data_IF_227827826539
#
_entry.id   IF_227827826539
#
_cell.length_a   1.000
_cell.length_b   1.000
_cell.length_c   1.000
_cell.angle_alpha   90.00
_cell.angle_beta   90.00
_cell.angle_gamma   90.00
#
_symmetry.space_group_name_H-M   'P 1'
#
loop_
_entity.id
_entity.type
_entity.pdbx_description
1 polymer ?
#
# COMPACT_ATOMS: atom_id res chain seq x y z
N UNK A 1 -11.20 -29.79 -51.33
CA UNK A 1 -10.79 -30.04 -49.95
C UNK A 1 -9.32 -28.76 -49.62
N UNK A 2 -9.36 -27.74 -50.02
CA UNK A 2 -8.33 -27.00 -49.67
C UNK A 2 -9.24 -25.43 -48.69
N UNK A 3 -9.89 -25.52 -48.31
CA UNK A 3 -11.39 -24.16 -47.63
C UNK A 3 -11.19 -24.50 -45.89
N UNK A 4 -10.49 -25.99 -45.53
CA UNK A 4 -10.62 -25.99 -44.21
C UNK A 4 -9.38 -25.51 -43.35
N UNK A 5 -7.92 -25.71 -43.68
CA UNK A 5 -6.85 -24.87 -42.88
C UNK A 5 -7.08 -23.73 -42.38
N UNK A 6 -7.42 -22.89 -43.81
CA UNK A 6 -7.35 -21.21 -42.98
C UNK A 6 -8.24 -21.42 -41.76
N UNK A 7 -9.72 -22.00 -41.09
CA UNK A 7 -9.91 -22.07 -40.33
C UNK A 7 -9.79 -22.70 -38.95
N UNK A 8 -9.23 -23.49 -39.27
CA UNK A 8 -8.10 -24.40 -38.50
C UNK A 8 -7.11 -23.57 -38.00
N UNK A 9 -6.26 -22.97 -39.21
CA UNK A 9 -4.99 -21.80 -38.62
C UNK A 9 -5.65 -20.95 -37.65
N UNK A 10 -6.64 -20.32 -38.52
CA UNK A 10 -7.53 -19.28 -37.13
C UNK A 10 -7.58 -19.95 -35.80
N UNK A 11 -8.19 -21.30 -35.93
CA UNK A 11 -8.91 -21.46 -34.73
C UNK A 11 -7.17 -21.87 -33.74
N UNK A 12 -6.68 -22.14 -34.47
CA UNK A 12 -5.18 -22.58 -33.34
C UNK A 12 -4.60 -21.03 -33.19
N UNK A 13 -4.88 -20.15 -34.02
CA UNK A 13 -3.91 -19.03 -33.68
C UNK A 13 -4.75 -18.07 -32.51
N UNK A 14 -5.92 -18.40 -32.73
CA UNK A 14 -6.66 -17.94 -31.34
C UNK A 14 -6.55 -18.70 -30.15
N UNK A 15 -6.36 -19.99 -30.46
CA UNK A 15 -5.88 -20.82 -29.39
C UNK A 15 -4.98 -20.98 -29.08
N UNK A 16 -3.82 -20.23 -29.73
CA UNK A 16 -2.27 -19.80 -28.87
C UNK A 16 -2.68 -18.40 -28.51
N UNK A 17 -3.39 -17.73 -28.54
CA UNK A 17 -3.31 -16.29 -27.92
C UNK A 17 -4.10 -15.66 -26.55
N UNK A 18 -3.41 -16.91 -25.27
CA UNK A 18 -3.05 -16.71 -24.46
C UNK A 18 -1.24 -17.35 -24.29
N UNK A 19 -0.19 -16.63 -24.77
CA UNK A 19 0.82 -16.61 -24.53
C UNK A 19 1.39 -16.35 -23.08
N UNK A 20 1.52 -17.24 -22.65
CA UNK A 20 2.12 -17.11 -21.03
C UNK A 20 3.06 -15.61 -21.16
N UNK A 21 2.68 -15.19 -20.95
CA UNK A 21 3.84 -13.92 -21.14
C UNK A 21 4.55 -13.45 -19.96
N UNK A 22 5.98 -13.16 -20.04
CA UNK A 22 6.61 -13.54 -19.03
C UNK A 22 6.23 -12.06 -18.04
N UNK A 23 6.25 -12.36 -16.85
CA UNK A 23 5.32 -11.11 -15.47
C UNK A 23 6.50 -11.27 -14.61
N UNK A 24 6.37 -10.31 -13.63
CA UNK A 24 7.21 -10.17 -12.45
C UNK A 24 6.42 -11.94 -11.32
N UNK A 25 7.83 -12.51 -11.16
CA UNK A 25 7.68 -13.28 -10.08
C UNK A 25 8.50 -12.98 -8.56
N UNK A 26 7.66 -13.56 -7.43
CA UNK A 26 8.39 -13.62 -6.43
C UNK A 26 8.80 -14.71 -6.02
N UNK A 27 10.55 -15.50 -6.19
CA UNK A 27 11.10 -16.48 -5.39
C UNK A 27 10.63 -16.82 -4.09
N UNK A 28 11.47 -17.92 -3.77
CA UNK A 28 11.13 -18.21 -2.31
C UNK A 28 11.88 -17.63 -1.35
N UNK A 29 13.57 -17.02 -2.00
CA UNK A 29 14.27 -15.90 -1.28
C UNK A 29 13.91 -14.68 -1.54
N UNK A 30 12.79 -14.49 -2.31
CA UNK A 30 12.12 -13.12 -1.85
C UNK A 30 13.00 -12.14 -2.96
N UNK A 31 13.56 -12.60 -3.82
CA UNK A 31 14.10 -12.01 -5.31
C UNK A 31 12.52 -11.75 -6.52
N UNK A 32 13.17 -11.03 -7.13
CA UNK A 32 12.14 -10.37 -8.47
C UNK A 32 12.78 -11.26 -9.46
N UNK A 33 12.07 -11.74 -9.85
CA UNK A 33 12.50 -12.18 -11.65
C UNK A 33 11.50 -12.14 -12.42
N UNK A 34 11.67 -11.53 -13.51
CA UNK A 34 10.68 -11.62 -14.81
C UNK A 34 11.02 -13.01 -15.34
N UNK A 35 9.83 -13.47 -15.39
CA UNK A 35 9.22 -15.26 -15.74
C UNK A 35 7.83 -15.07 -16.03
N UNK A 36 7.92 -16.60 -17.38
CA UNK A 36 6.35 -17.71 -17.09
C UNK A 36 5.45 -17.70 -16.10
N UNK A 37 4.26 -17.07 -15.76
CA UNK A 37 4.03 -17.75 -14.48
C UNK A 37 3.69 -19.29 -14.28
N UNK A 38 3.83 -19.71 -13.32
CA UNK A 38 4.02 -21.28 -13.54
C UNK A 38 2.41 -21.80 -13.01
N UNK A 39 1.04 -21.88 -13.08
CA UNK A 39 0.07 -22.09 -12.56
C UNK A 39 -0.19 -23.80 -11.97
N UNK A 40 -0.32 -24.13 -10.88
CA UNK A 40 -0.86 -25.20 -10.65
C UNK A 40 -2.26 -25.73 -10.81
N UNK A 41 -1.94 -26.95 -11.73
CA UNK A 41 -3.51 -28.01 -12.31
C UNK A 41 -4.23 -28.32 -11.17
N UNK A 42 -5.42 -28.38 -11.41
CA UNK A 42 -6.29 -28.62 -10.90
C UNK A 42 -5.78 -29.86 -9.76
N UNK A 43 -5.49 -30.72 -10.23
CA UNK A 43 -5.00 -31.90 -9.03
C UNK A 43 -3.72 -31.45 -8.15
N UNK A 44 -2.81 -30.50 -8.86
CA UNK A 44 -1.81 -29.82 -7.82
C UNK A 44 -2.41 -29.02 -7.30
N UNK A 45 -3.19 -27.92 -7.25
CA UNK A 45 -3.85 -27.78 -6.67
C UNK A 45 -4.18 -28.08 -4.93
N UNK A 46 -4.99 -29.48 -5.16
CA UNK A 46 -5.85 -30.30 -4.51
C UNK A 46 -4.21 -30.98 -3.55
N UNK A 47 -3.79 -31.56 -4.22
CA UNK A 47 -2.31 -31.98 -3.23
C UNK A 47 -1.48 -30.95 -2.39
N UNK A 48 -1.44 -29.92 -2.71
CA UNK A 48 -1.01 -28.90 -2.11
C UNK A 48 -1.94 -28.61 -0.94
N UNK A 49 -2.85 -28.36 -1.27
CA UNK A 49 -3.85 -27.67 -0.22
C UNK A 49 -3.82 -28.60 0.96
N UNK A 50 -4.04 -30.33 0.67
CA UNK A 50 -4.36 -31.68 1.47
C UNK A 50 -2.82 -31.15 2.37
N UNK A 51 -1.73 -31.59 1.54
CA UNK A 51 -0.66 -31.68 2.10
C UNK A 51 -0.38 -30.33 3.37
N UNK A 52 -0.99 -28.90 3.42
CA UNK A 52 -0.53 -28.00 3.85
C UNK A 52 -1.38 -28.23 5.03
N UNK A 53 -2.82 -28.51 4.95
CA UNK A 53 -4.09 -28.56 6.12
C UNK A 53 -4.27 -29.88 6.43
N UNK A 54 -3.59 -31.23 6.04
CA UNK A 54 -3.33 -32.49 6.82
C UNK A 54 -4.38 -33.09 6.45
N UNK A 55 -4.53 -34.10 5.42
CA UNK A 55 -4.85 -35.32 4.91
C UNK A 55 -6.68 -35.86 5.74
N UNK A 56 -6.20 -35.93 6.86
CA UNK A 56 -6.98 -36.25 7.58
C UNK A 56 -7.96 -35.20 8.24
N UNK A 57 -7.85 -33.97 7.54
CA UNK A 57 -8.59 -32.66 8.03
C UNK A 57 -9.61 -32.29 6.90
N UNK A 58 -9.07 -33.08 5.60
CA UNK A 58 -9.62 -32.54 4.09
C UNK A 58 -10.38 -33.66 3.74
N UNK A 59 -11.54 -32.72 2.87
CA UNK A 59 -12.17 -33.87 1.84
C UNK A 59 -12.36 -32.74 0.75
N UNK A 60 -12.96 -33.51 -0.51
CA UNK A 60 -13.33 -33.16 -2.03
C UNK A 60 -14.35 -33.13 -1.97
N UNK A 61 -14.82 -31.60 -2.35
CA UNK A 61 -16.85 -32.13 -2.29
C UNK A 61 -16.26 -31.93 -3.96
N UNK A 62 -17.57 -32.55 -5.08
CA UNK A 62 -17.65 -32.55 -5.94
C UNK A 62 -18.34 -31.95 -6.67
N UNK A 63 -18.45 -30.38 -7.34
CA UNK A 63 -19.94 -29.66 -7.44
C UNK A 63 -19.97 -30.04 -9.10
N UNK A 64 -21.03 -30.63 -9.09
CA UNK A 64 -21.12 -30.68 -10.53
C UNK A 64 -21.53 -29.36 -11.53
N UNK A 65 -20.95 -29.14 -12.91
CA UNK A 65 -20.30 -29.82 -14.04
C UNK A 65 -19.02 -29.84 -13.33
N UNK A 66 -18.11 -30.61 -12.85
CA UNK A 66 -16.59 -30.39 -13.00
C UNK A 66 -16.07 -29.34 -12.20
N UNK A 67 -16.68 -29.26 -11.13
CA UNK A 67 -16.50 -28.27 -9.91
C UNK A 67 -16.08 -28.87 -8.80
N UNK A 68 -14.79 -28.63 -7.88
CA UNK A 68 -14.77 -28.88 -6.75
C UNK A 68 -14.45 -28.20 -5.71
N UNK A 69 -15.08 -28.34 -4.25
CA UNK A 69 -14.75 -27.27 -3.18
C UNK A 69 -13.95 -28.60 -2.30
N UNK A 70 -12.77 -27.55 -1.41
CA UNK A 70 -12.02 -28.80 -0.49
C UNK A 70 -12.55 -28.22 0.55
N UNK A 71 -13.40 -29.30 1.70
CA UNK A 71 -13.58 -29.23 2.70
C UNK A 71 -12.51 -29.50 3.79
N UNK A 72 -12.30 -28.24 4.91
CA UNK A 72 -11.15 -28.68 5.85
C UNK A 72 -11.92 -27.96 6.82
N UNK A 73 -11.78 -28.86 7.86
CA UNK A 73 -12.00 -29.44 9.29
C UNK A 73 -11.06 -29.21 10.31
N UNK A 74 -11.25 -27.91 11.35
CA UNK A 74 -10.27 -28.04 12.48
C UNK A 74 -11.05 -27.37 13.47
N UNK A 75 -10.75 -28.03 14.76
CA UNK A 75 -11.45 -27.80 15.86
C UNK A 75 -12.78 -27.71 16.03
N UNK A 76 -13.39 -28.67 15.24
CA UNK A 76 -15.21 -28.86 15.01
C UNK A 76 -15.96 -27.34 13.93
N UNK A 77 -14.75 -26.64 13.78
CA UNK A 77 -15.08 -25.64 13.16
C UNK A 77 -15.15 -26.30 11.15
N UNK A 78 -15.63 -25.99 10.23
CA UNK A 78 -16.00 -25.95 8.57
C UNK A 78 -15.25 -24.90 7.92
N UNK A 79 -14.52 -25.09 7.58
CA UNK A 79 -14.36 -24.18 5.98
C UNK A 79 -14.66 -24.89 4.53
N UNK A 80 -15.11 -24.62 3.50
CA UNK A 80 -15.28 -24.57 2.32
C UNK A 80 -14.33 -23.68 1.25
N UNK A 81 -13.09 -24.09 1.11
CA UNK A 81 -12.05 -23.42 0.04
C UNK A 81 -12.60 -23.56 -1.54
N UNK A 82 -12.83 -22.64 -2.05
CA UNK A 82 -13.18 -22.23 -3.38
C UNK A 82 -12.03 -21.48 -3.88
N UNK A 83 -11.05 -22.83 -4.77
CA UNK A 83 -9.83 -21.92 -5.39
C UNK A 83 -9.62 -21.96 -6.70
N UNK A 84 -8.39 -21.18 -7.22
CA UNK A 84 -7.97 -20.66 -8.17
C UNK A 84 -6.55 -20.19 -8.33
N UNK A 85 -5.65 -20.52 -9.31
CA UNK A 85 -4.71 -19.75 -10.10
C UNK A 85 -4.87 -18.45 -9.94
N UNK A 86 -3.35 -18.01 -9.23
CA UNK A 86 -3.37 -16.25 -9.84
C UNK A 86 -2.15 -16.88 -11.00
N UNK A 87 -2.75 -15.27 -11.84
CA UNK A 87 -1.90 -15.30 -12.50
C UNK A 87 -1.98 -14.15 -13.62
N UNK A 88 -1.00 -13.79 -14.43
CA UNK A 88 -0.84 -12.47 -14.89
C UNK A 88 -1.78 -12.15 -15.19
N UNK A 89 -2.14 -10.58 -16.23
CA UNK A 89 -3.57 -10.55 -16.71
C UNK A 89 -3.01 -10.74 -18.25
N UNK A 90 -1.85 -10.73 -18.92
CA UNK A 90 -1.18 -10.14 -19.88
C UNK A 90 -1.67 -8.98 -20.12
N UNK A 91 -1.02 -8.61 -21.34
CA UNK A 91 -1.32 -7.25 -22.23
C UNK A 91 -2.63 -6.65 -22.55
N UNK A 92 -2.71 -5.36 -22.18
CA UNK A 92 -1.95 -4.22 -21.78
C UNK A 92 -1.96 -3.83 -20.41
N UNK A 93 -1.91 -4.96 -19.15
CA UNK A 93 -1.73 -4.40 -17.90
C UNK A 93 -0.09 -4.98 -17.56
N UNK A 94 -0.12 -4.18 -16.80
CA UNK A 94 1.16 -4.10 -15.75
C UNK A 94 1.74 -5.22 -15.54
N UNK A 95 3.25 -5.98 -15.82
CA UNK A 95 3.60 -7.11 -15.36
C UNK A 95 3.66 -7.32 -13.71
N UNK A 96 3.32 -6.69 -13.02
CA UNK A 96 3.54 -6.60 -11.46
C UNK A 96 1.84 -6.89 -11.13
N UNK A 97 0.91 -6.99 -11.96
CA UNK A 97 -0.67 -7.11 -11.76
C UNK A 97 -1.05 -8.37 -12.16
N UNK A 98 -1.64 -9.44 -10.89
CA UNK A 98 -1.49 -10.92 -11.06
C UNK A 98 -3.18 -10.69 -11.25
N UNK A 99 -4.35 -11.47 -11.35
CA UNK A 99 -5.80 -11.87 -10.64
C UNK A 99 -5.76 -13.50 -10.55
N UNK A 100 -6.83 -13.59 -9.52
CA UNK A 100 -7.80 -15.27 -9.12
C UNK A 100 -9.26 -14.10 -10.43
N UNK A 101 -9.78 -15.28 -11.66
CA UNK A 101 -10.66 -15.17 -12.40
C UNK A 101 -11.75 -16.13 -11.35
N UNK A 102 -12.62 -14.84 -10.73
CA UNK A 102 -13.78 -15.44 -9.45
C UNK A 102 -15.20 -15.80 -10.44
N UNK A 103 -15.09 -17.34 -10.83
CA UNK A 103 -16.29 -17.62 -11.39
C UNK A 103 -17.62 -17.71 -11.06
N UNK A 104 -18.75 -16.94 -11.50
CA UNK A 104 -20.20 -16.62 -10.93
C UNK A 104 -20.80 -18.11 -10.13
N UNK A 105 -19.98 -18.99 -10.30
CA UNK A 105 -20.95 -20.31 -9.21
C UNK A 105 -20.28 -20.13 -7.96
N UNK A 106 -18.92 -19.51 -7.77
CA UNK A 106 -18.58 -19.40 -6.24
C UNK A 106 -19.32 -18.28 -5.23
N UNK A 107 -20.29 -17.39 -6.05
CA UNK A 107 -21.11 -16.50 -5.17
C UNK A 107 -22.70 -17.59 -5.27
N UNK A 108 -22.55 -18.50 -6.56
CA UNK A 108 -23.98 -19.27 -6.06
C UNK A 108 -23.70 -20.31 -5.14
N UNK A 109 -22.68 -20.94 -5.03
CA UNK A 109 -22.45 -22.13 -3.95
C UNK A 109 -22.05 -20.79 -2.56
N UNK A 110 -21.64 -20.52 -2.48
CA UNK A 110 -21.28 -19.33 -1.23
C UNK A 110 -22.92 -19.13 -0.40
N UNK A 111 -23.74 -18.42 -1.59
CA UNK A 111 -25.29 -18.08 -1.13
C UNK A 111 -25.82 -19.46 -0.74
N UNK A 112 -25.74 -20.50 -1.19
CA UNK A 112 -26.91 -22.04 -1.19
C UNK A 112 -26.28 -22.29 0.12
N UNK A 113 -24.92 -22.37 0.59
CA UNK A 113 -24.28 -22.66 1.65
C UNK A 113 -23.81 -22.22 3.02
N UNK A 114 -24.76 -20.83 2.72
CA UNK A 114 -24.59 -19.73 3.89
C UNK A 114 -26.43 -19.71 4.05
N UNK A 115 -27.33 -20.12 3.31
CA UNK A 115 -28.52 -20.24 3.38
C UNK A 115 -28.86 -21.98 3.90
N UNK A 116 -28.18 -22.87 3.78
CA UNK A 116 -27.91 -24.14 4.25
C UNK A 116 -27.48 -24.20 5.63
N UNK A 117 -26.30 -23.43 6.16
CA UNK A 117 -25.69 -23.93 7.29
C UNK A 117 -24.71 -22.63 7.61
N UNK A 118 -25.25 -21.51 8.21
CA UNK A 118 -24.51 -20.25 8.17
C UNK A 118 -22.87 -19.99 8.98
N UNK A 119 -22.93 -21.24 9.40
CA UNK A 119 -21.90 -21.96 10.57
C UNK A 119 -20.37 -22.40 9.78
N UNK A 120 -20.89 -22.83 8.01
CA UNK A 120 -19.86 -22.83 7.28
C UNK A 120 -19.27 -21.75 7.29
N UNK A 121 -17.82 -21.47 6.87
CA UNK A 121 -17.31 -20.63 6.52
C UNK A 121 -16.33 -20.67 5.09
N UNK A 122 -16.91 -20.14 4.07
CA UNK A 122 -16.35 -20.05 2.97
C UNK A 122 -15.70 -19.61 2.42
N UNK A 123 -14.54 -19.37 2.11
CA UNK A 123 -13.36 -18.84 1.76
C UNK A 123 -12.68 -19.05 -0.08
N UNK A 124 -12.76 -17.71 -0.69
CA UNK A 124 -12.33 -17.19 -2.14
C UNK A 124 -10.46 -17.61 -2.27
N UNK A 125 -9.78 -18.60 -2.41
CA UNK A 125 -8.37 -19.00 -2.35
C UNK A 125 -7.53 -18.41 -3.94
N UNK A 126 -7.07 -17.43 -4.43
CA UNK A 126 -5.90 -17.29 -4.83
C UNK A 126 -4.58 -18.46 -4.32
N UNK A 127 -4.17 -19.14 -5.46
CA UNK A 127 -2.87 -19.87 -5.27
C UNK A 127 -1.97 -19.10 -6.04
N UNK A 128 -0.89 -19.04 -5.49
CA UNK A 128 0.15 -18.13 -6.33
C UNK A 128 1.18 -19.65 -6.57
N UNK A 129 1.66 -20.15 -7.61
CA UNK A 129 2.96 -20.35 -7.73
C UNK A 129 4.26 -20.12 -8.74
N UNK A 130 5.43 -20.07 -8.46
CA UNK A 130 6.35 -20.17 -8.89
C UNK A 130 7.83 -20.53 -8.29
N UNK A 131 8.56 -21.68 -9.01
CA UNK A 131 9.73 -21.93 -9.17
C UNK A 131 10.53 -22.22 -9.40
N UNK A 132 12.11 -22.05 -9.48
CA UNK A 132 13.14 -22.88 -10.58
C UNK A 132 14.09 -23.54 -9.80
N UNK A 133 14.79 -23.53 -10.29
CA UNK A 133 16.44 -24.73 -10.22
C UNK A 133 17.64 -23.89 -8.92
N UNK A 134 17.29 -22.55 -8.49
CA UNK A 134 17.76 -21.44 -8.03
C UNK A 134 17.56 -20.82 -6.66
N UNK A 135 16.12 -20.90 -6.58
CA UNK A 135 15.40 -19.98 -5.64
C UNK A 135 14.52 -21.04 -4.93
N UNK A 136 14.44 -22.47 -5.80
CA UNK A 136 13.41 -23.55 -5.02
C UNK A 136 11.72 -22.99 -5.61
N UNK A 137 10.82 -23.97 -4.61
CA UNK A 137 9.31 -23.78 -5.26
C UNK A 137 8.64 -23.19 -4.15
N UNK A 138 7.92 -22.10 -4.33
CA UNK A 138 7.19 -20.99 -3.97
C UNK A 138 5.77 -21.11 -3.89
N UNK A 139 5.17 -21.10 -2.79
CA UNK A 139 3.48 -20.86 -3.20
C UNK A 139 2.92 -20.10 -1.81
N UNK A 140 2.31 -19.10 -2.38
CA UNK A 140 1.41 -17.92 -1.55
C UNK A 140 0.32 -18.19 -2.07
N UNK A 141 -0.76 -18.22 -0.46
CA UNK A 141 -2.10 -18.32 -0.92
C UNK A 141 -2.68 -16.43 -0.93
N UNK A 142 -3.46 -16.58 -1.47
CA UNK A 142 -4.12 -15.34 -1.19
C UNK A 142 -5.79 -15.43 -0.71
N UNK A 143 -6.47 -14.91 0.20
CA UNK A 143 -7.72 -15.15 0.66
C UNK A 143 -8.47 -13.69 0.22
N UNK A 144 -9.40 -13.57 -0.51
CA UNK A 144 -10.24 -12.82 -1.17
C UNK A 144 -11.55 -12.73 0.08
N UNK A 145 -11.48 -11.49 0.43
CA UNK A 145 -12.62 -11.84 1.56
C UNK A 145 -13.71 -11.45 1.31
N UNK A 146 -14.57 -12.69 0.69
CA UNK A 146 -15.99 -12.69 0.11
C UNK A 146 -16.98 -12.15 0.39
N UNK A 147 -17.46 -11.35 1.48
CA UNK A 147 -18.26 -10.11 1.68
C UNK A 147 -17.95 -8.76 1.06
N UNK A 148 -16.33 -8.60 0.59
CA UNK A 148 -16.33 -7.35 -0.20
C UNK A 148 -16.45 -7.80 -1.87
N UNK A 149 -16.79 -8.69 -1.83
CA UNK A 149 -16.73 -9.23 -3.48
C UNK A 149 -17.98 -9.99 -4.01
N UNK A 150 -18.63 -10.22 -3.25
CA UNK A 150 -20.66 -10.46 -3.23
C UNK A 150 -21.62 -9.51 -3.40
N UNK A 151 -21.13 -8.07 -2.89
CA UNK A 151 -21.92 -6.75 -2.75
C UNK A 151 -21.77 -6.30 -3.68
N UNK A 152 -20.57 -5.92 -4.59
CA UNK A 152 -20.58 -5.42 -5.61
C UNK A 152 -20.97 -5.60 -6.81
N UNK A 153 -22.15 -5.28 -7.52
CA UNK A 153 -23.12 -6.08 -8.47
C UNK A 153 -22.51 -5.96 -10.41
N UNK A 154 -20.86 -5.72 -10.25
CA UNK A 154 -20.09 -4.98 -11.48
C UNK A 154 -19.08 -5.20 -11.83
N UNK A 155 -18.38 -5.60 -10.85
CA UNK A 155 -16.97 -5.80 -10.94
C UNK A 155 -16.06 -7.26 -10.87
N UNK A 156 -16.91 -8.78 -11.53
CA UNK A 156 -16.43 -9.66 -10.14
C UNK A 156 -16.06 -10.87 -10.97
N UNK A 157 -15.79 -10.26 -12.42
CA UNK A 157 -14.79 -11.56 -12.93
C UNK A 157 -13.51 -11.62 -12.59
N UNK A 158 -12.89 -10.62 -11.63
CA UNK A 158 -11.25 -10.95 -11.55
C UNK A 158 -10.99 -10.28 -10.47
N UNK A 159 -10.57 -11.02 -9.07
CA UNK A 159 -9.63 -10.36 -8.18
C UNK A 159 -8.08 -10.00 -8.38
N UNK A 160 -7.78 -9.54 -8.02
CA UNK A 160 -6.53 -8.28 -8.26
C UNK A 160 -5.62 -8.54 -6.67
N UNK A 161 -4.36 -9.17 -7.19
CA UNK A 161 -3.04 -9.39 -6.02
C UNK A 161 -2.07 -8.95 -6.92
N UNK A 162 -1.10 -8.02 -6.26
CA UNK A 162 -0.18 -7.03 -6.94
C UNK A 162 1.77 -8.06 -6.34
N UNK A 163 2.32 -8.07 -7.41
CA UNK A 163 4.16 -8.42 -6.82
C UNK A 163 3.95 -8.34 -5.27
N UNK A 164 4.31 -6.77 -5.28
CA UNK A 164 4.15 -6.43 -3.47
C UNK A 164 3.21 -7.26 -2.98
N UNK A 165 2.50 -7.60 -2.82
CA UNK A 165 1.49 -8.26 -1.53
C UNK A 165 1.96 -9.35 -1.78
N UNK A 166 2.71 -9.95 -2.77
CA UNK A 166 3.38 -11.40 -2.72
C UNK A 166 4.64 -11.09 -1.81
N UNK A 167 5.21 -10.28 -1.86
CA UNK A 167 6.55 -10.20 -1.44
C UNK A 167 6.12 -9.91 -0.18
N UNK A 168 4.97 -8.95 0.70
CA UNK A 168 4.73 -8.74 1.41
C UNK A 168 4.43 -9.47 2.63
N UNK A 169 3.77 -10.92 2.44
CA UNK A 169 3.38 -11.88 2.94
C UNK A 169 4.59 -12.83 2.98
N UNK A 170 5.69 -13.12 1.89
CA UNK A 170 7.29 -13.61 2.10
C UNK A 170 7.83 -12.61 3.51
N UNK A 171 7.69 -11.84 3.47
CA UNK A 171 8.39 -10.69 4.29
C UNK A 171 8.25 -10.75 6.22
N UNK A 172 6.25 -10.78 5.89
CA UNK A 172 5.89 -10.83 7.08
C UNK A 172 4.79 -12.09 7.34
N UNK A 173 4.73 -12.99 6.56
CA UNK A 173 3.82 -14.66 6.87
C UNK A 173 2.67 -14.10 6.59
N UNK A 174 2.30 -13.44 6.68
CA UNK A 174 0.62 -12.60 6.27
C UNK A 174 0.60 -11.23 6.49
N UNK A 175 0.18 -10.76 5.25
CA UNK A 175 -0.16 -9.32 5.07
C UNK A 175 -1.40 -8.80 4.81
N UNK A 176 -2.39 -8.24 5.28
CA UNK A 176 -3.49 -8.06 4.50
C UNK A 176 -3.69 -6.24 4.27
N UNK A 177 -4.53 -6.01 2.92
CA UNK A 177 -4.95 -4.45 3.15
C UNK A 177 -6.25 -4.75 2.57
N UNK A 178 -6.97 -2.95 2.72
CA UNK A 178 -7.61 -3.13 1.80
C UNK A 178 -7.49 -2.22 0.33
N UNK A 179 -7.81 -2.54 -0.98
CA UNK A 179 -7.46 -2.14 -2.20
C UNK A 179 -8.05 -1.02 -2.63
N UNK A 180 -8.26 -0.55 -3.30
CA UNK A 180 -8.19 1.08 -3.71
C UNK A 180 -9.98 0.87 -3.92
N UNK A 181 -10.72 0.01 -4.37
CA UNK A 181 -11.81 -0.24 -4.28
C UNK A 181 -12.45 -0.71 -3.17
N UNK A 182 -11.99 -0.96 -1.90
CA UNK A 182 -12.18 -1.43 -0.81
C UNK A 182 -12.85 -2.84 -0.91
N UNK A 183 -12.22 -3.63 -1.17
CA UNK A 183 -11.97 -5.03 -0.97
C UNK A 183 -10.67 -5.68 0.06
N UNK A 184 -11.23 -6.36 0.72
CA UNK A 184 -10.22 -6.79 1.55
C UNK A 184 -9.41 -8.49 1.16
N UNK A 185 -8.12 -8.08 1.37
CA UNK A 185 -7.00 -8.94 0.28
C UNK A 185 -6.17 -9.36 1.15
N UNK A 186 -5.72 -10.62 1.88
CA UNK A 186 -4.76 -11.05 2.19
C UNK A 186 -3.76 -12.27 1.78
N UNK A 187 -2.75 -12.05 1.68
CA UNK A 187 -1.58 -12.84 0.97
C UNK A 187 -0.62 -13.43 2.38
N UNK A 188 -0.50 -15.13 1.91
CA UNK A 188 -0.81 -15.80 3.46
C UNK A 188 0.83 -16.53 2.84
N UNK A 189 1.58 -16.96 3.60
CA UNK A 189 3.25 -17.53 2.95
C UNK A 189 2.31 -19.22 3.79
N UNK A 190 3.08 -19.64 2.64
CA UNK A 190 2.34 -21.33 2.55
C UNK A 190 2.45 -21.74 3.92
N UNK A 191 3.36 -21.90 5.21
CA UNK A 191 3.97 -22.04 6.11
C UNK A 191 2.88 -21.66 7.25
N UNK A 192 1.95 -20.30 7.13
CA UNK A 192 1.69 -19.74 7.93
C UNK A 192 -0.34 -20.65 7.52
N UNK A 193 -0.68 -20.39 6.51
CA UNK A 193 -1.71 -20.77 6.01
C UNK A 193 -3.35 -21.54 6.75
N UNK A 194 -2.39 -22.56 7.16
CA UNK A 194 -3.61 -23.10 8.61
C UNK A 194 -3.53 -22.58 9.57
N UNK A 195 -2.73 -22.09 10.02
CA UNK A 195 -3.27 -21.21 10.88
C UNK A 195 -3.55 -19.78 11.26
N UNK A 196 -3.50 -18.99 9.77
CA UNK A 196 -4.50 -17.99 9.24
C UNK A 196 -5.95 -18.54 9.19
N UNK A 197 -6.40 -19.77 8.52
CA UNK A 197 -7.45 -20.03 8.55
C UNK A 197 -8.26 -20.25 10.01
N UNK A 198 -7.44 -20.84 10.81
CA UNK A 198 -7.98 -21.20 12.21
C UNK A 198 -8.13 -19.60 13.30
N UNK A 199 -7.27 -18.74 12.72
CA UNK A 199 -7.34 -17.46 13.63
C UNK A 199 -6.24 -17.79 14.24
N UNK A 200 -5.04 -18.73 14.45
CA UNK A 200 -4.18 -18.89 15.29
C UNK A 200 -2.76 -17.69 15.06
N UNK A 201 -2.98 -17.52 14.29
CA UNK A 201 -2.25 -15.94 13.16
C UNK A 201 -2.47 -15.13 12.83
N UNK A 202 -3.45 -13.86 12.97
CA UNK A 202 -3.53 -12.53 12.60
C UNK A 202 -2.30 -11.73 12.38
N UNK A 203 -2.86 -10.53 11.65
CA UNK A 203 -1.80 -9.64 10.95
C UNK A 203 -0.98 -8.94 12.38
N UNK A 204 0.36 -8.67 11.97
CA UNK A 204 1.12 -8.70 12.61
C UNK A 204 1.38 -7.10 12.77
N UNK A 205 0.98 -6.27 11.64
CA UNK A 205 1.10 -5.09 11.54
C UNK A 205 0.66 -3.69 12.12
N UNK A 206 1.53 -3.84 13.45
CA UNK A 206 0.86 -3.52 15.03
C UNK A 206 0.97 -1.14 14.27
N UNK A 207 1.80 -1.45 13.38
CA UNK A 207 1.75 0.07 12.81
C UNK A 207 0.87 0.90 12.36
N UNK A 208 0.05 -0.06 11.32
CA UNK A 208 -0.99 0.04 10.82
C UNK A 208 -2.08 0.83 12.00
N UNK A 209 -2.61 0.23 12.87
CA UNK A 209 -3.51 0.27 14.23
C UNK A 209 -2.63 1.48 14.99
N UNK A 210 -1.71 2.00 14.86
CA UNK A 210 -1.03 2.96 15.47
C UNK A 210 -1.04 4.28 14.53
N UNK A 211 -1.14 4.07 13.27
CA UNK A 211 -1.45 4.83 12.38
C UNK A 211 -2.82 5.66 12.01
N UNK A 212 -3.99 4.60 12.14
CA UNK A 212 -5.37 4.48 12.38
C UNK A 212 -5.73 4.90 13.43
N UNK A 213 -5.35 4.91 14.55
CA UNK A 213 -5.11 5.84 16.45
C UNK A 213 -4.60 7.22 16.11
N UNK A 214 -3.36 7.81 15.45
CA UNK A 214 -2.70 8.77 14.95
C UNK A 214 -4.28 9.64 14.28
N UNK A 215 -4.92 9.22 13.27
CA UNK A 215 -5.86 9.83 11.98
C UNK A 215 -6.96 9.97 12.73
N UNK A 216 -7.49 9.01 13.63
CA UNK A 216 -8.43 8.98 14.34
C UNK A 216 -8.82 10.38 15.63
N UNK A 217 -7.27 11.04 16.02
CA UNK A 217 -6.95 12.16 16.93
C UNK A 217 -6.79 13.18 15.91
N UNK A 218 -6.34 12.78 14.37
CA UNK A 218 -6.28 14.15 13.65
C UNK A 218 -6.92 14.85 13.08
N UNK A 219 -6.86 16.65 12.88
CA UNK A 219 -8.06 17.42 12.32
C UNK A 219 -8.39 16.91 10.89
N UNK A 220 -8.88 15.73 10.26
CA UNK A 220 -9.63 15.05 9.16
C UNK A 220 -11.13 16.15 8.66
N UNK A 221 -11.19 16.35 7.44
CA UNK A 221 -12.88 17.10 7.25
C UNK A 221 -12.66 18.18 7.82
N UNK A 222 -11.57 19.22 8.88
CA UNK A 222 -11.90 20.60 9.19
C UNK A 222 -10.86 21.64 7.89
N UNK A 223 -11.06 22.75 8.10
CA UNK A 223 -10.80 23.21 7.48
C UNK A 223 -9.37 24.50 8.68
N UNK A 224 -8.37 23.95 8.38
CA UNK A 224 -7.05 24.63 9.20
C UNK A 224 -6.73 25.69 8.45
N UNK A 225 -7.05 26.87 9.47
CA UNK A 225 -6.17 28.37 9.07
C UNK A 225 -4.82 28.40 9.31
N UNK A 226 -3.74 29.43 8.57
CA UNK A 226 -2.38 28.90 8.49
C UNK A 226 -1.91 29.67 9.72
N UNK A 227 -2.45 31.28 10.10
CA UNK A 227 -2.56 31.89 11.35
C UNK A 227 -2.61 31.13 12.92
N UNK A 228 -3.52 30.37 12.65
CA UNK A 228 -3.98 29.35 14.05
C UNK A 228 -2.87 28.39 14.10
N UNK A 229 -3.06 28.20 13.04
CA UNK A 229 -1.91 26.36 13.50
C UNK A 229 -0.31 27.46 13.48
N UNK A 230 0.15 28.58 12.99
CA UNK A 230 1.59 28.39 13.27
C UNK A 230 1.21 29.47 14.74
N UNK A 231 0.17 29.79 14.81
CA UNK A 231 0.40 30.17 16.36
C UNK A 231 0.27 28.72 16.92
N UNK A 232 -0.40 28.01 16.62
CA UNK A 232 -0.33 26.52 18.06
C UNK A 232 0.70 25.87 17.95
N UNK A 233 1.71 26.00 16.85
CA UNK A 233 3.15 25.64 16.86
C UNK A 233 4.12 26.36 17.56
N UNK A 234 3.94 27.82 17.41
CA UNK A 234 5.19 28.67 18.30
C UNK A 234 4.37 28.13 19.70
N UNK A 235 3.28 28.77 20.00
CA UNK A 235 2.72 28.03 22.03
C UNK A 235 3.65 26.65 22.41
N UNK A 236 3.63 26.05 21.70
CA UNK A 236 4.06 24.50 21.83
C UNK A 236 5.09 24.41 21.39
N UNK A 237 6.23 25.61 21.33
CA UNK A 237 7.82 25.55 21.29
C UNK A 237 8.52 24.64 19.87
N UNK A 238 7.48 24.46 18.68
CA UNK A 238 7.77 23.31 17.70
C UNK A 238 8.54 24.58 16.95
N UNK A 239 10.13 23.97 16.53
CA UNK A 239 11.32 24.93 16.30
C UNK A 239 11.05 25.48 14.61
N UNK A 240 9.99 24.78 14.10
CA UNK A 240 9.56 24.89 12.49
C UNK A 240 8.47 26.05 11.83
N UNK A 241 7.40 26.00 13.84
CA UNK A 241 6.36 26.86 13.08
C UNK A 241 6.74 28.02 12.50
N UNK A 242 7.50 28.56 12.05
CA UNK A 242 7.76 30.05 11.22
C UNK A 242 7.87 29.53 9.57
N UNK A 243 7.95 28.51 9.15
CA UNK A 243 8.13 27.78 7.50
C UNK A 243 6.54 28.16 6.94
N UNK A 244 6.64 28.45 5.60
CA UNK A 244 5.53 28.95 4.99
C UNK A 244 4.83 27.72 4.20
N UNK A 245 5.73 26.49 4.20
CA UNK A 245 5.06 25.48 3.92
C UNK A 245 4.54 24.98 5.52
N UNK A 246 3.89 25.40 6.01
CA UNK A 246 2.91 25.20 7.13
C UNK A 246 2.47 23.64 7.52
N UNK A 247 1.78 23.45 6.66
CA UNK A 247 0.79 22.26 6.36
C UNK A 247 1.25 21.04 6.60
N UNK A 248 2.93 20.68 5.95
CA UNK A 248 3.88 19.66 6.20
C UNK A 248 4.27 19.52 8.12
N UNK A 249 5.00 21.03 8.12
CA UNK A 249 5.01 21.17 9.44
C UNK A 249 4.23 20.29 10.53
N UNK A 250 3.36 21.36 10.37
CA UNK A 250 1.80 20.70 11.17
C UNK A 250 1.35 19.56 11.22
N UNK A 251 1.46 18.77 10.33
CA UNK A 251 1.62 17.15 10.35
C UNK A 251 2.89 16.90 11.21
N UNK A 252 4.27 17.48 10.93
CA UNK A 252 5.01 16.47 11.73
C UNK A 252 5.29 17.00 13.21
N UNK A 253 4.48 18.22 13.56
CA UNK A 253 4.39 18.63 15.08
C UNK A 253 3.29 17.53 15.55
N UNK A 254 2.15 17.30 15.03
CA UNK A 254 1.23 16.90 15.47
C UNK A 254 1.49 14.87 15.75
N UNK A 255 2.15 14.46 14.61
CA UNK A 255 2.69 13.46 14.33
C UNK A 255 3.80 13.47 15.71
N UNK A 256 4.59 13.87 15.78
CA UNK A 256 5.69 14.13 17.01
C UNK A 256 5.09 14.03 18.36
N UNK A 257 3.75 14.93 18.52
CA UNK A 257 2.92 15.51 19.85
C UNK A 257 2.56 13.77 20.08
N UNK A 258 1.92 13.31 18.81
CA UNK A 258 1.05 12.15 18.69
C UNK A 258 1.91 10.54 19.93
N UNK A 259 2.98 10.84 19.32
CA UNK A 259 4.18 8.84 19.64
C UNK A 259 4.65 9.69 21.15
N UNK A 260 4.63 11.18 21.22
CA UNK A 260 5.43 11.67 22.65
C UNK A 260 4.29 10.74 24.02
N UNK A 261 2.98 12.11 23.45
CA UNK A 261 1.62 11.36 24.62
C UNK A 261 0.96 10.00 24.96
N UNK A 262 1.33 9.26 23.76
CA UNK A 262 1.02 7.62 23.53
C UNK A 262 2.36 7.22 24.09
N UNK A 263 3.48 7.26 24.58
CA UNK A 263 4.85 6.87 24.76
C UNK A 263 5.02 5.77 23.59
N UNK A 264 4.73 6.00 22.65
CA UNK A 264 5.62 5.26 21.60
C UNK A 264 6.73 5.18 20.44
N UNK A 265 8.10 6.05 21.60
CA UNK A 265 8.98 5.92 20.79
C UNK A 265 10.07 5.17 20.74
N UNK A 266 9.41 4.22 20.76
CA UNK A 266 10.10 3.13 21.02
C UNK A 266 9.80 1.83 19.67
N UNK A 267 8.34 1.89 19.37
CA UNK A 267 7.82 1.74 18.18
C UNK A 267 8.07 2.73 16.70
N UNK A 268 7.69 3.96 16.62
CA UNK A 268 7.81 4.69 15.98
C UNK A 268 8.19 6.43 16.88
N UNK A 269 8.84 7.30 16.13
CA UNK A 269 9.55 8.39 16.56
C UNK A 269 9.55 9.58 15.57
N UNK A 270 9.27 10.76 15.81
CA UNK A 270 9.65 11.84 14.74
C UNK A 270 11.18 12.18 14.86
N UNK A 271 11.77 12.03 13.89
CA UNK A 271 13.75 12.51 13.80
C UNK A 271 13.81 13.59 12.85
N UNK A 272 12.88 14.01 12.42
CA UNK A 272 13.34 15.32 11.39
C UNK A 272 13.64 16.85 12.05
N UNK A 273 14.58 17.00 11.78
CA UNK A 273 15.78 18.76 12.25
C UNK A 273 16.69 18.11 13.30
N UNK A 274 16.11 18.92 13.92
CA UNK A 274 17.02 18.91 15.29
C UNK A 274 17.11 18.06 16.86
N UNK A 275 16.10 16.83 16.04
CA UNK A 275 16.04 15.67 16.72
C UNK A 275 16.62 14.50 16.07
N UNK A 276 17.36 14.49 15.31
CA UNK A 276 18.30 13.45 14.88
C UNK A 276 19.32 13.32 15.71
N UNK A 277 19.97 11.77 16.08
CA UNK A 277 20.67 11.40 16.51
C UNK A 277 21.70 11.34 15.39
N UNK A 278 23.25 11.16 15.80
CA UNK A 278 24.33 11.07 15.12
C UNK A 278 24.27 9.41 14.29
N UNK A 279 24.17 9.51 12.63
CA UNK A 279 24.19 8.47 12.15
C UNK A 279 22.70 8.22 11.44
N UNK A 280 21.55 8.86 12.13
CA UNK A 280 20.60 8.79 11.67
C UNK A 280 20.09 9.28 9.94
N UNK A 281 19.96 9.00 9.17
CA UNK A 281 19.35 9.25 8.08
C UNK A 281 18.10 10.69 7.58
N UNK A 282 18.49 11.53 6.91
CA UNK A 282 17.94 12.35 6.65
C UNK A 282 15.99 12.56 6.16
N UNK A 283 15.50 11.85 7.14
CA UNK A 283 13.97 11.68 7.13
C UNK A 283 13.18 11.74 8.39
N UNK A 284 11.28 11.78 7.96
CA UNK A 284 10.76 12.61 9.32
C UNK A 284 10.65 11.27 10.72
N UNK A 285 10.40 10.35 9.99
CA UNK A 285 10.28 9.08 10.85
C UNK A 285 11.20 7.85 10.94
N UNK A 286 11.29 7.73 12.61
CA UNK A 286 12.43 6.12 12.54
C UNK A 286 11.15 5.01 12.91
N UNK A 287 10.82 4.26 12.50
CA UNK A 287 10.10 2.65 13.16
C UNK A 287 11.09 1.91 13.42
N UNK A 288 11.56 1.92 14.94
CA UNK A 288 12.43 1.62 15.82
C UNK A 288 12.55 -0.04 16.07
N UNK A 289 11.71 -0.73 16.21
CA UNK A 289 11.15 -1.78 16.51
C UNK A 289 11.40 -2.53 15.22
N UNK A 290 10.99 -2.46 13.69
CA UNK A 290 10.95 -2.90 12.65
C UNK A 290 11.91 -2.19 12.00
N UNK A 291 12.82 -1.79 12.45
CA UNK A 291 14.34 -1.16 11.69
C UNK A 291 14.26 -0.84 10.46
N UNK A 292 13.45 0.47 10.47
CA UNK A 292 13.44 1.32 8.61
C UNK A 292 12.79 2.74 9.09
N UNK A 293 13.30 3.17 8.21
CA UNK A 293 12.55 4.79 8.12
C UNK A 293 11.70 4.90 7.37
N UNK A 294 10.93 6.32 7.43
CA UNK A 294 9.30 6.64 6.35
C UNK A 294 9.67 8.29 6.71
N UNK A 295 8.86 8.75 5.80
CA UNK A 295 8.98 10.34 5.22
C UNK A 295 7.44 10.91 5.65
N UNK A 296 6.93 12.12 6.19
CA UNK A 296 5.85 13.03 6.21
C UNK A 296 5.42 13.64 4.83
N UNK A 297 4.52 13.55 3.88
CA UNK A 297 4.56 14.09 3.19
C UNK A 297 2.73 15.14 3.25
N UNK A 298 2.35 16.30 3.80
CA UNK A 298 1.27 17.17 2.91
C UNK A 298 1.65 17.75 1.24
N UNK A 299 0.41 16.92 0.71
CA UNK A 299 -0.06 16.96 -0.41
C UNK A 299 -1.01 17.72 -0.70
N UNK A 300 -0.99 18.75 -1.50
CA UNK A 300 -2.47 19.22 -2.35
C UNK A 300 -3.08 17.90 -3.51
N UNK A 301 -4.48 17.71 -3.26
CA UNK A 301 -4.77 16.94 -3.71
C UNK A 301 -5.01 17.13 -5.74
N UNK A 302 -4.97 17.91 -5.93
CA UNK A 302 -5.16 18.80 -6.94
C UNK A 302 -4.26 18.73 -7.72
N UNK A 303 -2.97 18.33 -6.90
CA UNK A 303 -1.17 18.30 -7.74
C UNK A 303 -1.13 17.17 -8.19
N UNK A 304 -0.95 16.28 -9.24
CA UNK A 304 -0.48 15.26 -9.93
C UNK A 304 1.00 14.57 -9.39
N UNK A 305 1.41 15.50 -8.45
CA UNK A 305 3.03 15.24 -8.10
C UNK A 305 3.18 15.34 -6.79
N UNK A 306 4.09 14.84 -6.15
CA UNK A 306 4.42 14.97 -4.23
C UNK A 306 5.69 14.97 -4.23
N UNK A 307 6.77 15.82 -4.10
CA UNK A 307 8.06 15.87 -3.70
C UNK A 307 8.44 15.14 -2.88
N UNK A 308 9.69 13.71 -3.36
CA UNK A 308 10.02 13.42 -2.70
C UNK A 308 11.33 13.62 -1.79
N UNK A 309 12.06 12.52 -1.33
CA UNK A 309 13.31 12.74 -0.79
C UNK A 309 14.23 12.51 -1.53
N UNK A 310 15.75 13.43 -1.00
CA UNK A 310 16.99 13.11 -2.03
C UNK A 310 17.27 11.54 -2.53
N UNK A 311 17.51 11.14 -3.57
CA UNK A 311 17.94 9.86 -4.57
C UNK A 311 19.24 9.04 -3.58
N UNK A 312 19.93 9.68 -3.40
CA UNK A 312 21.14 8.52 -2.63
C UNK A 312 20.77 8.67 -1.34
N UNK A 313 20.31 9.38 -0.40
CA UNK A 313 19.75 8.97 1.12
C UNK A 313 18.49 8.24 0.93
N UNK A 314 17.58 8.25 -0.53
CA UNK A 314 16.49 6.84 -0.07
C UNK A 314 16.93 5.12 -0.68
N UNK A 315 17.81 5.63 -1.66
CA UNK A 315 18.36 4.99 -2.07
C UNK A 315 19.25 3.79 -1.02
N UNK A 316 20.10 4.46 -0.17
CA UNK A 316 20.76 4.01 0.96
C UNK A 316 19.72 3.31 1.52
N UNK A 317 18.78 4.11 2.59
CA UNK A 317 17.79 3.63 2.93
C UNK A 317 17.17 2.16 2.94
N UNK A 318 16.75 2.23 1.35
CA UNK A 318 16.18 0.54 1.10
C UNK A 318 17.28 -0.60 0.44
N UNK A 319 18.35 0.29 0.75
CA UNK A 319 19.52 -1.17 0.22
C UNK A 319 19.91 -1.50 1.77
N UNK A 320 19.92 -0.52 2.62
CA UNK A 320 20.01 -0.51 4.34
C UNK A 320 19.20 -1.28 4.96
N UNK A 321 18.25 -1.21 4.99
CA UNK A 321 16.72 -1.93 5.44
C UNK A 321 15.85 -2.39 4.27
N UNK A 322 16.04 -2.50 3.56
CA UNK A 322 14.79 -3.19 2.38
C UNK A 322 13.53 -2.59 2.40
N UNK A 323 13.18 -1.44 3.41
CA UNK A 323 11.85 -1.00 3.00
C UNK A 323 11.85 0.62 3.64
N UNK A 324 11.29 1.61 3.06
CA UNK A 324 10.88 2.94 3.53
C UNK A 324 9.69 3.44 3.13
N UNK A 325 9.30 3.89 3.85
CA UNK A 325 7.23 4.31 3.92
C UNK A 325 7.16 6.00 3.43
N UNK A 326 6.43 6.15 2.71
CA UNK A 326 6.27 7.72 2.46
C UNK A 326 4.82 7.71 2.62
N UNK A 327 4.15 8.18 3.74
CA UNK A 327 2.84 8.39 4.52
C UNK A 327 2.56 9.74 4.03
N UNK A 328 1.89 9.74 3.30
CA UNK A 328 1.02 10.70 2.52
C UNK A 328 0.12 11.21 2.88
N UNK A 329 0.04 12.62 3.26
CA UNK A 329 -1.47 13.03 3.52
C UNK A 329 -2.11 14.54 2.46
N UNK A 330 -2.59 13.87 1.92
CA UNK A 330 -3.34 15.08 1.02
C UNK A 330 -4.76 15.39 0.98
N UNK A 331 -4.80 17.16 1.79
CA UNK A 331 -5.64 17.76 1.61
C UNK A 331 -6.03 18.74 0.04
N UNK A 332 -7.22 19.22 0.54
CA UNK A 332 -7.41 20.62 -0.29
C UNK A 332 -6.81 22.04 0.26
N UNK A 333 -7.00 22.59 -0.78
CA UNK A 333 -5.99 24.32 -0.35
C UNK A 333 -6.56 25.16 -1.13
N UNK A 334 -7.12 26.05 0.00
CA UNK A 334 -7.35 28.07 -0.59
C UNK A 334 -5.69 28.30 -0.38
N UNK A 335 -5.62 28.95 -1.72
CA UNK A 335 -4.61 29.66 -1.83
C UNK A 335 -4.13 31.25 -1.34
N UNK A 336 -3.14 31.40 -0.92
CA UNK A 336 -3.13 32.66 -0.29
C UNK A 336 -3.47 33.74 -1.56
N UNK A 337 -2.98 33.84 -2.33
CA UNK A 337 -3.19 34.71 -3.41
C UNK A 337 -4.82 34.91 -3.41
N UNK A 338 -5.31 33.99 -3.11
CA UNK A 338 -6.80 34.28 -3.34
C UNK A 338 -7.95 34.60 -2.70
N UNK A 339 -6.74 34.60 -1.53
CA UNK A 339 -7.51 35.13 -0.21
C UNK A 339 -6.73 36.32 0.48
N UNK A 340 -6.27 37.41 -0.93
CA UNK A 340 -5.27 39.14 -0.36
C UNK A 340 -4.23 38.67 0.21
N UNK A 341 -3.66 37.57 0.11
CA UNK A 341 -2.17 37.60 0.36
C UNK A 341 -2.23 37.60 2.81
N UNK A 342 -3.83 37.20 3.03
CA UNK A 342 -4.18 37.51 4.41
C UNK A 342 -3.32 36.61 5.37
N UNK A 343 -3.09 35.19 4.95
CA UNK A 343 -1.90 34.47 5.65
C UNK A 343 -0.74 34.62 5.69
N UNK A 344 -0.33 35.21 4.39
CA UNK A 344 1.17 35.98 4.39
C UNK A 344 1.27 36.92 5.39
N UNK A 345 0.42 37.92 4.92
CA UNK A 345 0.42 39.30 5.75
C UNK A 345 0.55 38.91 7.20
N UNK A 346 -0.15 38.18 7.70
CA UNK A 346 -0.88 37.89 8.96
C UNK A 346 0.80 36.88 9.95
N UNK A 347 1.41 36.14 8.95
CA UNK A 347 2.17 35.40 9.83
C UNK A 347 3.48 35.84 10.08
N UNK A 348 3.62 36.77 8.47
CA UNK A 348 5.14 37.65 8.87
C UNK A 348 4.86 39.01 9.86
N UNK A 349 3.75 39.26 9.86
CA UNK A 349 3.38 40.88 11.06
C UNK A 349 3.57 39.78 12.59
N UNK A 350 2.64 38.53 12.73
CA UNK A 350 3.07 37.77 13.93
C UNK A 350 4.55 37.39 14.17
N UNK A 351 5.67 36.96 13.21
CA UNK A 351 6.51 36.47 13.86
C UNK A 351 7.72 37.54 14.66
N UNK A 352 7.32 39.15 13.54
CA UNK A 352 8.07 40.10 13.89
C UNK A 352 7.50 41.02 15.41
N UNK A 353 6.10 40.13 15.85
CA UNK A 353 5.76 40.75 16.83
C UNK A 353 5.82 39.95 18.32
N UNK A 354 6.55 38.59 17.94
CA UNK A 354 7.50 37.93 18.48
C UNK A 354 9.00 37.01 18.75
N UNK A 355 9.31 38.15 17.13
CA UNK A 355 10.70 38.16 17.34
C UNK A 355 10.91 39.44 16.12
N UNK A 356 11.12 40.59 17.24
CA UNK A 356 11.71 41.54 16.32
C UNK A 356 12.97 41.97 15.57
N UNK A 357 13.89 40.95 15.41
CA UNK A 357 15.02 40.49 14.84
C UNK A 357 14.72 39.79 13.22
N UNK A 358 13.19 39.51 12.95
CA UNK A 358 12.67 38.96 11.89
C UNK A 358 12.89 40.15 10.66
N UNK A 359 13.45 40.55 9.93
CA UNK A 359 13.73 40.84 9.00
C UNK A 359 13.00 41.18 7.21
N UNK A 360 12.23 40.01 7.70
CA UNK A 360 11.56 39.94 6.35
C UNK A 360 10.56 41.19 5.67
N UNK A 361 10.29 41.22 4.51
CA UNK A 361 9.15 41.80 4.14
C UNK A 361 7.97 41.48 3.63
N UNK A 362 6.80 42.02 4.12
CA UNK A 362 5.00 41.23 4.52
C UNK A 362 5.10 40.67 3.57
N UNK A 363 5.34 40.37 2.22
CA UNK A 363 4.72 39.60 1.53
C UNK A 363 6.00 38.59 1.06
N UNK A 364 6.88 38.29 1.56
CA UNK A 364 8.11 36.97 1.75
C UNK A 364 7.74 35.82 1.93
N UNK A 365 7.83 34.98 1.27
CA UNK A 365 6.95 33.59 0.76
C UNK A 365 6.02 33.46 0.49
N UNK A 366 4.93 34.64 -0.36
CA UNK A 366 3.59 34.55 -0.41
C UNK A 366 3.01 33.73 -1.91
N UNK A 367 4.12 33.29 -2.78
CA UNK A 367 4.14 32.30 -3.77
C UNK A 367 3.95 30.63 -3.17
N UNK A 368 4.29 30.52 -1.93
CA UNK A 368 4.33 29.18 -0.89
C UNK A 368 3.34 29.15 0.07
N UNK A 369 2.77 30.38 0.64
CA UNK A 369 1.61 30.12 1.58
C UNK A 369 0.43 29.81 1.19
N UNK A 370 -0.03 28.83 1.90
CA UNK A 370 -1.63 28.77 1.69
C UNK A 370 -2.29 28.93 2.68
N UNK A 371 -3.32 29.75 2.28
CA UNK A 371 -4.16 30.33 3.42
C UNK A 371 -5.05 29.24 4.40
N UNK A 372 -5.49 27.99 3.75
CA UNK A 372 -5.99 27.60 4.91
C UNK A 372 -6.02 25.71 4.22
N UNK A 373 -5.68 24.84 4.61
CA UNK A 373 -5.73 23.20 4.12
C UNK A 373 -7.18 22.71 4.69
N UNK A 374 -7.11 21.57 4.32
CA UNK A 374 -8.31 20.51 4.77
C UNK A 374 -7.88 19.20 4.43
N UNK A 375 -7.23 18.49 5.36
CA UNK A 375 -6.46 17.04 5.16
C UNK A 375 -7.93 16.34 5.31
N UNK A 376 -7.31 15.19 3.83
CA UNK A 376 -9.16 14.10 3.54
C UNK A 376 -8.62 12.82 3.30
N UNK A 377 -7.26 12.70 2.87
CA UNK A 377 -6.85 11.06 2.99
C UNK A 377 -5.89 11.28 3.41
N UNK A 378 -5.14 9.94 3.55
CA UNK A 378 -3.61 9.59 3.73
C UNK A 378 -3.42 8.05 3.57
N UNK A 379 -2.11 7.67 2.57
CA UNK A 379 -2.01 6.61 1.96
C UNK A 379 -0.52 6.22 2.55
N UNK A 380 -0.09 5.35 2.57
CA UNK A 380 1.00 4.54 3.26
C UNK A 380 1.81 3.58 1.72
N UNK A 381 2.94 4.69 0.95
CA UNK A 381 3.23 3.90 0.26
C UNK A 381 4.80 2.92 0.57
N UNK A 382 4.73 1.51 0.61
CA UNK A 382 5.99 1.10 0.81
C UNK A 382 6.68 1.07 -0.49
N UNK A 383 7.99 1.44 0.12
CA UNK A 383 9.01 1.36 -1.31
C UNK A 383 9.58 0.28 -0.68
N UNK A 384 10.11 -0.41 -1.34
CA UNK A 384 11.32 -1.79 -0.88
C UNK A 384 12.38 -2.15 -3.01
N UNK A 385 13.08 -3.01 -2.67
CA UNK A 385 14.08 -3.35 -3.87
C UNK A 385 12.97 -3.82 -4.81
N UNK A 386 11.98 -4.33 -4.89
CA UNK A 386 11.08 -4.83 -5.73
C UNK A 386 10.40 -3.42 -6.49
N UNK A 387 10.05 -2.75 -5.50
CA UNK A 387 9.06 -1.48 -6.57
C UNK A 387 9.76 0.19 -6.46
N UNK A 388 10.68 0.17 -5.94
CA UNK A 388 10.91 1.32 -5.69
C UNK A 388 10.95 2.28 -7.08
N UNK A 389 11.45 1.43 -7.91
CA UNK A 389 12.12 2.05 -9.69
C UNK A 389 11.11 2.56 -10.53
N UNK A 390 9.51 1.52 -10.14
CA UNK A 390 8.34 2.04 -10.50
C UNK A 390 7.38 3.06 -10.28
N UNK A 391 7.76 3.17 -8.45
CA UNK A 391 6.53 4.12 -7.74
C UNK A 391 7.81 5.90 -8.08
N UNK A 392 8.48 5.95 -8.68
CA UNK A 392 9.79 7.25 -8.56
C UNK A 392 10.18 7.43 -9.44
N UNK A 393 9.93 9.02 -9.95
CA UNK A 393 10.68 9.43 -10.85
C UNK A 393 11.78 10.66 -10.71
N UNK A 394 12.47 11.25 -11.48
CA UNK A 394 13.69 12.10 -11.27
C UNK A 394 12.98 13.66 -11.07
N UNK A 395 13.73 13.74 -10.08
CA UNK A 395 12.62 15.33 -9.93
C UNK A 395 14.25 16.48 -10.29
N UNK A 396 14.20 16.90 -11.07
CA UNK A 396 15.11 17.93 -11.15
C UNK A 396 14.99 19.46 -10.50
N UNK A 397 15.41 19.53 -9.57
CA UNK A 397 15.57 20.67 -8.44
C UNK A 397 16.36 21.80 -9.18
N UNK A 398 16.62 22.60 -10.21
CA UNK A 398 17.41 23.28 -10.70
C UNK A 398 18.72 23.59 -9.87
N UNK A 399 18.58 24.94 -9.36
CA UNK A 399 19.91 25.47 -8.60
C UNK A 399 19.53 25.74 -7.52
N UNK A 400 20.94 25.61 -6.40
CA UNK A 400 20.74 27.33 -5.52
C UNK A 400 21.44 28.02 -5.36
N UNK A 401 20.50 29.48 -4.19
CA UNK A 401 20.76 30.43 -4.59
C UNK A 401 21.83 31.21 -5.01
N UNK A 402 23.04 30.08 -4.33
CA UNK A 402 24.54 30.09 -5.02
C UNK A 402 24.98 30.32 -6.19
N UNK A 403 24.30 29.14 -7.23
CA UNK A 403 24.24 29.17 -8.19
C UNK A 403 25.06 27.27 -8.60
N UNK A 404 25.30 26.89 -7.68
CA UNK A 404 25.48 25.21 -7.23
C UNK A 404 24.28 24.40 -7.55
N UNK A 405 24.34 23.21 -8.84
CA UNK A 405 23.06 22.22 -9.06
C UNK A 405 22.46 21.66 -6.90
N UNK A 406 21.46 21.77 -7.28
CA UNK A 406 20.84 20.64 -5.94
C UNK A 406 20.83 19.44 -6.42
N UNK A 407 21.01 18.91 -5.40
CA UNK A 407 21.51 16.94 -5.38
C UNK A 407 19.73 16.70 -5.85
N UNK A 408 19.80 15.80 -6.61
CA UNK A 408 18.44 15.17 -7.24
C UNK A 408 17.80 14.87 -6.07
N UNK A 409 16.15 14.85 -6.45
CA UNK A 409 15.55 13.95 -5.17
C UNK A 409 14.53 13.50 -6.43
N UNK A 410 13.45 12.28 -5.41
CA UNK A 410 12.56 11.87 -6.24
C UNK A 410 11.37 12.77 -6.57
N UNK A 411 10.66 11.98 -7.15
CA UNK A 411 9.17 12.73 -7.19
C UNK A 411 8.40 11.44 -7.10
N UNK A 412 6.82 12.28 -6.40
CA UNK A 412 6.15 10.21 -6.79
C UNK A 412 4.81 11.33 -7.43
N UNK A 413 4.93 10.01 -8.65
CA UNK A 413 3.02 10.30 -9.06
C UNK A 413 2.48 10.01 -8.23
N UNK A 414 0.92 11.02 -8.25
CA UNK A 414 -0.02 10.65 -7.65
C UNK A 414 -0.83 9.62 -7.92
N UNK A 415 -0.49 9.23 -9.15
CA UNK A 415 -0.94 7.93 -9.59
C UNK A 415 -0.59 6.30 -9.03
N UNK A 416 0.62 6.39 -8.23
CA UNK A 416 1.20 5.63 -7.36
C UNK A 416 -0.22 5.76 -6.34
N UNK A 417 -0.13 6.59 -5.48
CA UNK A 417 -1.24 6.31 -4.22
C UNK A 417 -2.64 5.77 -4.46
N UNK A 418 -2.91 5.44 -6.36
CA UNK A 418 -4.61 4.84 -6.74
C UNK A 418 -3.99 3.68 -7.25
N UNK A 419 -2.61 3.24 -7.28
CA UNK A 419 -1.88 2.11 -8.15
C UNK A 419 -2.02 0.81 -6.22
N UNK A 420 -2.29 0.14 -6.22
CA UNK A 420 -2.30 -0.93 -5.09
C UNK A 420 -0.86 -1.65 -4.92
N UNK A 421 -0.11 -1.72 -6.13
CA UNK A 421 0.93 -2.34 -5.70
C UNK A 421 2.13 -1.64 -5.18
N UNK A 422 1.64 -0.14 -4.81
CA UNK A 422 2.64 0.44 -4.08
C UNK A 422 1.88 1.11 -2.65
N UNK A 423 0.78 1.24 -2.41
CA UNK A 423 0.28 1.51 -1.32
C UNK A 423 -0.29 0.25 -0.45
N UNK A 424 -0.22 0.53 0.87
CA UNK A 424 0.09 -0.74 2.03
C UNK A 424 -0.86 -0.44 3.21
N UNK A 425 -1.37 0.93 2.98
CA UNK A 425 -2.49 1.37 3.61
C UNK A 425 -3.39 2.41 3.71
N UNK A 426 -4.31 2.63 3.56
CA UNK A 426 -5.32 3.77 3.10
C UNK A 426 -5.63 4.09 4.47
N UNK A 427 -6.40 5.56 4.37
CA UNK A 427 -7.29 6.13 5.72
C UNK A 427 -8.31 7.49 4.15
N UNK A 428 -9.13 7.01 4.57
CA UNK A 428 -10.41 8.32 4.24
C UNK A 428 -11.28 9.08 4.81
N UNK A 429 -11.12 10.37 5.17
CA UNK A 429 -12.02 10.78 6.23
C UNK A 429 -13.65 10.38 5.67
N UNK A 430 -14.77 10.48 6.40
CA UNK A 430 -15.61 9.92 5.65
C UNK A 430 -16.17 8.84 4.97
N UNK A 431 -15.37 7.81 4.68
CA UNK A 431 -15.86 6.40 5.02
C UNK A 431 -15.29 5.97 5.77
#
# INVERSE_FOLDING_TARGET
>A
MKLNICNIIQQLIKKFKHMNVDSEQITLDKNLVIAQDQPLSDRQLKECLINILGENKCRIITVPPRKWVLEFTDGGKVYHLLVRTCTYLGNPHPIFKKRVQLPLWFNDYTNTVNKQNPKIDVRYIGVYHYGDTFHGDNVIFVDFKKDTYLTKKGHNSSAHVYTNDLFQAMTYGVFTKEDYFGNNISTIQRDKFQDYLTNKVSETNTLFDLFRKFNCGFSFGQWLKALDIIKEMHDNDWHQWRQAEWAGWFLEYKFNKFTIDNKLTHQMRYVGSSLKREGDLDFDIRFDEEDFYGDLKASDISKKETPGNDQENLIECIYQFDKFWYVIYEHETVKDSDAGYEATKGRNRYIKSVDPTYNKDELSYHERMKNSVKFMKMSIIELNRVNYREALTDFNQGRQADGNVRKPKFNIDKKVLENDNFVVFRYTYGK
#
